data_IF_594998193562
#
_entry.id   IF_594998193562
#
_cell.length_a   1.000
_cell.length_b   1.000
_cell.length_c   1.000
_cell.angle_alpha   90.00
_cell.angle_beta   90.00
_cell.angle_gamma   90.00
#
_symmetry.space_group_name_H-M   'P 1'
#
loop_
_entity.id
_entity.type
_entity.pdbx_description
1 polymer ?
#
# COMPACT_ATOMS: atom_id res chain seq x y z
N UNK A 1 6.23 -15.92 18.06
CA UNK A 1 6.10 -14.91 18.01
C UNK A 1 4.85 -14.13 17.43
N UNK A 2 3.45 -14.58 17.62
CA UNK A 2 2.28 -14.41 17.23
C UNK A 2 1.73 -13.55 18.07
N UNK A 3 1.14 -11.87 17.60
CA UNK A 3 1.05 -10.61 17.31
C UNK A 3 -0.07 -9.96 17.29
N UNK A 4 -0.92 -11.01 16.74
CA UNK A 4 -2.25 -10.40 15.89
C UNK A 4 -3.46 -12.15 15.62
N UNK A 5 -4.53 -11.72 16.44
CA UNK A 5 -5.18 -13.01 15.74
C UNK A 5 -6.88 -12.04 14.97
N UNK A 6 -7.24 -12.88 14.16
CA UNK A 6 -8.40 -12.77 13.04
C UNK A 6 -9.45 -13.75 13.84
N UNK A 7 -10.98 -13.28 14.57
CA UNK A 7 -11.73 -13.57 15.17
C UNK A 7 -12.63 -13.36 13.68
N UNK A 8 -12.97 -14.72 13.06
CA UNK A 8 -14.08 -14.50 12.36
C UNK A 8 -15.66 -14.68 12.55
N UNK A 9 -16.91 -14.29 12.27
CA UNK A 9 -17.84 -14.52 12.85
C UNK A 9 -19.23 -14.54 11.66
N UNK A 10 -19.21 -15.69 11.88
CA UNK A 10 -19.73 -15.93 10.51
C UNK A 10 -21.37 -16.32 10.66
N UNK A 11 -22.29 -15.06 10.02
CA UNK A 11 -23.48 -15.70 10.11
C UNK A 11 -24.78 -16.67 9.01
N UNK A 12 -24.04 -16.26 7.88
CA UNK A 12 -24.73 -16.84 6.77
C UNK A 12 -23.58 -17.51 5.94
N UNK A 13 -23.79 -18.70 5.55
CA UNK A 13 -23.12 -19.84 4.75
C UNK A 13 -23.35 -19.00 3.32
N UNK A 14 -22.68 -19.76 1.93
CA UNK A 14 -22.54 -19.49 0.32
C UNK A 14 -23.76 -19.26 0.09
N UNK A 15 -24.88 -19.59 1.03
CA UNK A 15 -26.40 -20.73 0.46
C UNK A 15 -27.54 -19.55 1.00
N UNK A 16 -26.79 -18.65 1.61
CA UNK A 16 -27.65 -17.18 2.50
C UNK A 16 -28.16 -17.83 3.57
N UNK A 17 -27.98 -19.47 3.95
CA UNK A 17 -28.85 -20.02 5.15
C UNK A 17 -27.87 -19.01 6.41
N UNK A 18 -28.60 -19.44 7.29
CA UNK A 18 -28.19 -19.05 8.61
C UNK A 18 -27.28 -20.16 8.77
N UNK A 19 -25.96 -20.14 9.25
CA UNK A 19 -24.88 -20.93 9.86
C UNK A 19 -23.55 -20.17 10.83
N UNK A 20 -23.96 -19.84 11.55
CA UNK A 20 -23.25 -18.98 12.75
C UNK A 20 -22.19 -19.93 13.27
N UNK A 21 -21.03 -19.40 12.65
CA UNK A 21 -19.74 -19.86 12.87
C UNK A 21 -18.40 -19.14 13.39
N UNK A 22 -17.92 -19.39 14.59
CA UNK A 22 -16.83 -18.50 15.48
C UNK A 22 -15.56 -19.33 15.27
N UNK A 23 -14.65 -18.57 14.45
CA UNK A 23 -13.81 -18.82 13.89
C UNK A 23 -12.10 -18.44 14.47
N UNK A 24 -11.39 -18.44 15.18
CA UNK A 24 -10.10 -17.79 15.39
C UNK A 24 -9.21 -18.14 14.49
N UNK A 25 -8.58 -17.50 13.67
CA UNK A 25 -7.24 -17.44 13.07
C UNK A 25 -5.58 -16.56 12.93
N UNK A 26 -5.18 -17.42 13.31
CA UNK A 26 -3.88 -16.65 13.75
C UNK A 26 -3.35 -15.84 12.68
N UNK A 27 -2.72 -14.59 12.73
CA UNK A 27 -1.82 -13.73 11.77
C UNK A 27 -1.05 -14.53 11.87
N UNK A 28 -0.35 -15.03 10.61
CA UNK A 28 0.63 -15.68 10.94
C UNK A 28 2.14 -14.43 10.48
N UNK A 29 2.76 -13.92 11.32
CA UNK A 29 3.29 -13.01 11.36
C UNK A 29 4.86 -13.48 10.79
N UNK A 30 5.05 -13.53 9.46
CA UNK A 30 6.57 -13.73 9.05
C UNK A 30 7.65 -13.05 8.97
N UNK A 31 9.01 -13.16 10.24
CA UNK A 31 10.16 -12.76 10.17
C UNK A 31 10.81 -12.61 9.13
N UNK A 32 10.14 -13.70 8.01
CA UNK A 32 11.11 -13.79 6.37
C UNK A 32 10.94 -13.00 5.71
N UNK A 33 9.40 -12.71 5.95
CA UNK A 33 9.03 -11.61 4.53
C UNK A 33 9.69 -10.31 5.21
N UNK A 34 9.51 -9.46 3.70
CA UNK A 34 9.79 -8.24 4.08
C UNK A 34 9.00 -7.12 4.18
N UNK A 35 7.68 -7.91 4.15
CA UNK A 35 6.10 -7.10 4.34
C UNK A 35 5.95 -7.02 6.03
N UNK A 36 5.85 -5.74 6.21
CA UNK A 36 5.16 -5.12 7.37
C UNK A 36 4.29 -5.89 8.21
N UNK A 37 4.18 -6.74 9.49
CA UNK A 37 3.24 -6.86 10.55
C UNK A 37 1.50 -6.36 9.74
N UNK A 38 1.06 -4.77 9.14
CA UNK A 38 0.05 -3.93 8.92
C UNK A 38 -0.07 -4.70 7.78
N UNK A 39 1.09 -4.81 6.71
CA UNK A 39 0.76 -5.59 5.59
C UNK A 39 0.41 -6.65 5.64
N UNK A 40 0.53 -7.77 6.59
CA UNK A 40 0.65 -9.33 6.49
C UNK A 40 -0.83 -9.29 7.14
N UNK A 41 -1.23 -8.31 8.10
CA UNK A 41 -2.74 -8.62 8.59
C UNK A 41 -3.91 -7.90 7.35
N UNK A 42 -3.62 -7.16 6.53
CA UNK A 42 -4.25 -6.41 5.68
C UNK A 42 -4.09 -7.55 4.48
N UNK A 43 -3.31 -7.81 3.99
CA UNK A 43 -3.27 -9.08 2.74
C UNK A 43 -4.36 -10.38 3.67
N UNK A 44 -4.28 -10.74 4.83
CA UNK A 44 -5.00 -11.81 5.57
C UNK A 44 -6.89 -11.39 5.33
N UNK A 45 -6.79 -9.84 6.05
CA UNK A 45 -8.24 -9.37 5.76
C UNK A 45 -9.05 -9.54 4.45
N UNK A 46 -8.15 -9.02 3.46
CA UNK A 46 -8.82 -8.95 1.82
C UNK A 46 -8.85 -10.01 1.75
N UNK A 47 -8.42 -11.14 2.17
CA UNK A 47 -9.07 -12.55 1.55
C UNK A 47 -10.73 -12.44 1.79
N UNK A 48 -11.31 -11.74 2.47
CA UNK A 48 -12.81 -11.73 2.78
C UNK A 48 -13.36 -10.70 2.65
N UNK A 49 -13.32 -10.26 1.50
CA UNK A 49 -13.48 -9.18 0.86
C UNK A 49 -14.26 -7.63 1.99
N UNK A 50 -13.24 -7.46 3.11
CA UNK A 50 -13.74 -6.86 4.29
C UNK A 50 -14.40 -5.18 3.89
N UNK A 51 -15.67 -5.24 4.47
CA UNK A 51 -16.16 -3.56 4.30
C UNK A 51 -15.98 -2.84 5.85
N UNK A 52 -16.22 -1.70 6.07
CA UNK A 52 -15.90 -0.71 6.90
C UNK A 52 -17.10 -0.95 8.25
N UNK A 53 -16.51 -0.76 9.32
CA UNK A 53 -17.61 -0.17 10.32
C UNK A 53 -17.26 0.64 11.03
N UNK A 54 -17.92 1.37 12.03
CA UNK A 54 -18.28 2.69 12.80
C UNK A 54 -16.92 2.59 13.91
N UNK A 55 -16.47 0.49 13.90
CA UNK A 55 -15.69 -0.36 15.24
C UNK A 55 -14.27 -0.60 14.72
N UNK A 56 -13.43 0.54 15.09
CA UNK A 56 -12.24 0.00 14.59
C UNK A 56 -11.72 -0.88 14.88
N UNK A 57 -10.73 -1.70 14.02
CA UNK A 57 -10.63 -3.39 14.24
C UNK A 57 -11.80 -4.10 13.49
N UNK A 58 -12.83 -3.64 13.32
CA UNK A 58 -14.38 -4.75 13.53
C UNK A 58 -14.80 -4.51 12.02
N UNK A 59 -14.71 -5.44 10.79
CA UNK A 59 -14.80 -5.06 9.62
C UNK A 59 -16.00 -5.93 9.16
N UNK A 60 -17.29 -5.41 8.71
CA UNK A 60 -18.27 -6.51 8.26
C UNK A 60 -17.80 -7.53 6.55
N UNK A 61 -18.00 -8.61 6.48
CA UNK A 61 -17.64 -9.07 4.90
C UNK A 61 -18.81 -9.88 4.39
N UNK A 62 -19.35 -9.72 3.18
CA UNK A 62 -20.23 -10.21 2.17
C UNK A 62 -19.46 -10.64 1.06
N UNK A 63 -19.32 -12.32 0.99
CA UNK A 63 -18.48 -12.60 0.22
C UNK A 63 -19.33 -13.87 -0.12
N UNK A 64 -19.67 -14.34 -1.69
CA UNK A 64 -20.65 -15.09 -2.55
C UNK A 64 -19.88 -16.89 -2.27
N UNK A 65 -18.68 -16.81 -2.05
CA UNK A 65 -17.84 -18.19 -1.59
C UNK A 65 -18.16 -18.08 0.19
N UNK A 66 -18.27 -17.36 1.02
CA UNK A 66 -17.55 -17.50 2.43
C UNK A 66 -19.08 -17.31 2.86
N UNK A 67 -20.12 -16.61 2.10
CA UNK A 67 -21.36 -16.14 3.27
C UNK A 67 -20.83 -14.39 3.58
N UNK A 68 -21.65 -14.68 4.40
CA UNK A 68 -21.92 -12.81 5.48
C UNK A 68 -21.17 -12.99 6.66
N UNK A 69 -20.94 -11.98 7.21
CA UNK A 69 -20.40 -12.23 8.76
C UNK A 69 -19.46 -10.84 9.03
N UNK A 70 -19.23 -10.76 10.28
CA UNK A 70 -18.04 -10.17 11.00
C UNK A 70 -16.68 -10.52 10.87
N UNK A 71 -15.63 -9.52 11.10
CA UNK A 71 -14.47 -10.09 11.59
C UNK A 71 -14.22 -8.87 12.66
N UNK A 72 -13.38 -9.59 13.65
CA UNK A 72 -12.50 -8.56 14.25
C UNK A 72 -11.41 -8.99 14.58
N UNK A 73 -10.05 -7.88 14.69
CA UNK A 73 -8.75 -7.78 14.63
C UNK A 73 -8.41 -8.10 16.18
N UNK A 74 -7.53 -8.57 17.09
CA UNK A 74 -7.43 -8.98 18.41
C UNK A 74 -5.55 -8.99 18.38
N UNK A 75 -5.08 -8.11 19.62
CA UNK A 75 -4.27 -8.31 19.57
C UNK A 75 -2.88 -7.29 19.22
N UNK A 76 -3.75 -6.37 18.23
CA UNK A 76 -3.04 -5.40 17.41
C UNK A 76 -2.94 -3.67 18.24
N UNK A 77 -2.01 -3.18 18.02
CA UNK A 77 -2.34 -1.66 18.47
C UNK A 77 -2.93 -1.10 17.79
N UNK A 78 -3.47 0.21 18.33
CA UNK A 78 -4.40 1.02 17.89
C UNK A 78 -3.66 2.02 16.96
N UNK A 79 -2.55 2.04 16.57
CA UNK A 79 -1.94 3.01 15.46
C UNK A 79 -1.98 1.89 14.04
N UNK A 80 -1.91 0.65 14.56
CA UNK A 80 -1.93 -0.57 13.53
C UNK A 80 -3.52 -0.82 12.83
N UNK A 81 -4.21 -0.63 13.75
CA UNK A 81 -5.49 -1.00 13.40
C UNK A 81 -6.10 0.48 12.65
N UNK A 82 -5.99 1.85 12.99
CA UNK A 82 -5.81 2.96 12.02
C UNK A 82 -5.28 2.79 10.79
N UNK A 83 -4.29 2.05 10.74
CA UNK A 83 -3.46 1.77 9.01
C UNK A 83 -4.52 0.45 8.66
N UNK A 84 -4.74 -0.25 9.03
CA UNK A 84 -5.27 -1.36 8.78
C UNK A 84 -7.14 -1.24 8.23
N UNK A 85 -7.36 0.02 8.95
CA UNK A 85 -8.89 0.53 8.38
C UNK A 85 -8.70 1.36 7.21
N UNK A 86 -7.91 2.00 7.02
CA UNK A 86 -7.08 2.50 5.90
C UNK A 86 -7.08 1.97 4.85
N UNK A 87 -6.21 0.42 4.92
CA UNK A 87 -6.12 -0.36 3.23
C UNK A 87 -7.33 -1.09 3.36
N UNK A 88 -8.44 -1.34 4.62
CA UNK A 88 -9.04 -2.12 4.34
C UNK A 88 -10.22 -1.11 3.36
N UNK A 89 -9.94 0.09 3.33
CA UNK A 89 -11.36 1.18 2.83
C UNK A 89 -10.91 1.41 1.87
N UNK A 90 -8.96 1.28 1.67
CA UNK A 90 -8.72 1.39 -0.05
C UNK A 90 -9.41 0.40 -0.84
N UNK A 91 -9.06 -1.00 -0.30
CA UNK A 91 -9.43 -2.39 -1.08
C UNK A 91 -11.14 -2.18 -1.43
N UNK A 92 -12.26 -1.83 -0.41
CA UNK A 92 -13.24 -1.05 -0.65
C UNK A 92 -13.43 -0.17 -1.91
N UNK A 93 -12.69 0.84 -2.42
CA UNK A 93 -12.67 2.06 -3.31
C UNK A 93 -12.23 1.26 -4.57
N UNK A 94 -10.90 0.27 -4.38
CA UNK A 94 -10.43 -0.28 -5.33
C UNK A 94 -11.54 -1.65 -6.23
N UNK A 95 -11.89 -2.17 -5.25
CA UNK A 95 -13.69 -3.05 -5.72
C UNK A 95 -14.50 -2.29 -6.55
N UNK A 96 -15.08 -1.13 -5.70
CA UNK A 96 -16.12 0.02 -6.17
C UNK A 96 -15.84 0.40 -7.81
N UNK A 97 -13.97 1.09 -8.04
CA UNK A 97 -13.84 1.27 -9.31
C UNK A 97 -13.44 0.51 -10.24
N UNK A 98 -13.67 -0.70 -10.33
CA UNK A 98 -13.06 -1.99 -10.53
C UNK A 98 -11.43 -2.29 -11.03
N UNK A 99 -10.54 -1.31 -10.50
CA UNK A 99 -9.20 -0.91 -10.58
C UNK A 99 -8.45 -0.69 -9.43
N UNK A 100 -7.63 -1.99 -9.08
CA UNK A 100 -6.30 -1.82 -8.21
C UNK A 100 -5.06 -0.45 -8.17
N UNK A 101 -4.32 -0.15 -7.16
CA UNK A 101 -3.69 0.64 -7.46
C UNK A 101 -2.44 0.38 -8.02
N UNK A 102 -1.90 0.85 -9.13
CA UNK A 102 -0.83 0.57 -10.22
C UNK A 102 0.39 0.42 -8.79
N UNK A 103 0.66 1.38 -7.75
CA UNK A 103 1.87 1.54 -7.07
C UNK A 103 0.90 0.31 -5.69
N UNK A 104 0.52 -0.84 -5.66
CA UNK A 104 0.10 -1.68 -3.96
C UNK A 104 1.40 -1.22 -2.63
N UNK A 105 0.35 -0.97 -2.02
CA UNK A 105 1.06 0.32 -0.49
C UNK A 105 2.62 -0.53 -0.27
N UNK A 106 3.05 0.42 0.44
CA UNK A 106 4.24 0.04 0.79
C UNK A 106 4.70 -1.32 1.71
N UNK A 107 3.28 -1.66 2.32
CA UNK A 107 2.86 -2.46 3.51
C UNK A 107 2.75 -4.05 3.00
N UNK A 108 2.35 -3.68 1.24
CA UNK A 108 2.32 -5.32 0.43
C UNK A 108 3.26 -5.37 -0.46
N UNK A 109 4.47 -4.75 -0.08
CA UNK A 109 5.73 -4.15 -1.26
C UNK A 109 7.01 -5.11 -1.12
N UNK A 110 8.13 -5.63 -1.33
CA UNK A 110 9.27 -5.99 -1.21
C UNK A 110 10.13 -4.43 -0.99
N UNK A 111 9.48 -2.97 -0.96
CA UNK A 111 10.59 -2.09 -0.46
C UNK A 111 9.83 -1.21 0.36
N UNK A 112 8.93 -2.18 1.66
CA UNK A 112 8.64 -1.53 2.81
C UNK A 112 9.72 -0.71 3.34
N UNK A 113 10.80 -0.69 3.45
CA UNK A 113 11.87 -0.23 4.37
C UNK A 113 12.19 1.08 4.03
N UNK A 114 11.74 2.07 2.50
CA UNK A 114 12.30 2.76 1.89
C UNK A 114 11.31 3.25 1.13
N UNK A 115 10.03 3.36 1.53
CA UNK A 115 8.53 3.48 1.17
C UNK A 115 8.58 4.99 2.02
N UNK A 116 8.32 6.45 1.21
CA UNK A 116 7.98 7.45 1.95
C UNK A 116 6.42 7.24 1.93
N UNK A 117 5.85 7.46 3.51
CA UNK A 117 4.92 7.56 4.10
C UNK A 117 3.99 7.69 3.07
N UNK A 118 3.74 9.12 2.51
CA UNK A 118 3.75 10.14 1.76
C UNK A 118 2.61 9.44 0.70
N UNK A 119 1.99 8.89 -0.17
CA UNK A 119 1.82 7.93 -1.28
C UNK A 119 0.84 9.07 -1.99
N UNK A 120 0.90 10.55 -2.13
CA UNK A 120 0.17 11.50 -3.04
C UNK A 120 1.36 11.41 -4.58
N UNK A 121 0.51 11.06 -5.89
CA UNK A 121 1.69 10.54 -6.92
C UNK A 121 1.77 12.03 -6.99
N UNK A 122 1.63 13.21 -6.79
CA UNK A 122 2.60 14.60 -6.94
C UNK A 122 3.48 13.96 -5.84
N UNK A 123 3.22 14.05 -5.00
CA UNK A 123 5.21 13.99 -4.09
C UNK A 123 5.95 12.61 -4.45
N UNK A 124 5.16 11.74 -4.93
CA UNK A 124 6.07 10.76 -5.91
C UNK A 124 6.71 11.52 -6.91
N UNK A 125 5.97 12.17 -7.71
CA UNK A 125 6.73 12.86 -9.23
C UNK A 125 7.62 13.99 -8.80
N UNK A 126 7.44 14.66 -7.68
CA UNK A 126 8.01 15.76 -7.22
C UNK A 126 9.38 14.89 -6.82
N UNK A 127 9.54 13.82 -6.58
CA UNK A 127 10.82 13.13 -5.67
C UNK A 127 11.49 12.49 -7.32
N UNK A 128 10.70 12.01 -8.03
CA UNK A 128 10.96 11.39 -9.05
C UNK A 128 12.08 12.98 -9.69
N UNK A 129 11.49 13.49 -10.24
CA UNK A 129 12.24 14.88 -10.39
C UNK A 129 13.64 15.34 -9.96
N UNK A 130 13.32 15.29 -8.69
CA UNK A 130 15.01 15.80 -7.29
C UNK A 130 15.85 14.41 -8.02
N UNK A 131 15.47 13.33 -7.77
CA UNK A 131 16.49 12.40 -8.22
C UNK A 131 16.93 12.21 -9.61
N UNK A 132 15.92 12.77 -10.62
CA UNK A 132 16.60 12.90 -11.95
C UNK A 132 17.26 14.24 -12.30
N UNK A 133 17.03 15.49 -11.07
CA UNK A 133 18.26 16.96 -10.97
C UNK A 133 19.01 16.25 -10.70
N UNK A 134 19.77 15.44 -9.60
CA UNK A 134 20.67 14.58 -8.71
C UNK A 134 21.24 13.83 -9.62
N UNK A 135 20.68 13.09 -10.69
CA UNK A 135 21.40 12.17 -11.42
C UNK A 135 22.33 13.08 -12.83
N UNK A 136 21.07 14.34 -13.17
CA UNK A 136 21.97 15.03 -13.91
C UNK A 136 23.34 15.94 -13.56
N UNK A 137 23.38 16.36 -12.39
CA UNK A 137 24.33 17.43 -11.37
C UNK A 137 25.39 15.70 -10.82
N UNK A 138 25.22 14.82 -11.43
CA UNK A 138 26.59 13.72 -10.92
C UNK A 138 26.72 13.39 -12.10
N UNK A 139 26.23 13.65 -12.96
CA UNK A 139 26.39 13.13 -14.69
C UNK A 139 27.78 14.23 -14.78
N UNK A 140 27.14 15.58 -14.54
CA UNK A 140 28.26 16.56 -15.16
C UNK A 140 29.70 16.32 -14.00
N UNK A 141 29.21 16.05 -12.84
CA UNK A 141 30.29 15.85 -12.40
C UNK A 141 31.65 14.91 -12.74
N UNK A 142 31.11 13.76 -13.44
CA UNK A 142 31.62 13.04 -14.53
C UNK A 142 32.51 13.39 -15.98
N UNK A 143 31.89 14.83 -16.37
CA UNK A 143 32.97 15.30 -17.84
C UNK A 143 33.45 16.52 -17.08
N UNK A 144 33.87 16.63 -15.83
CA UNK A 144 34.71 17.73 -15.72
C UNK A 144 36.28 17.53 -15.84
N UNK A 145 36.92 18.32 -16.72
CA UNK A 145 37.85 18.59 -17.62
C UNK A 145 39.27 17.86 -16.87
N UNK A 146 39.04 18.26 -15.30
CA UNK A 146 40.13 17.34 -14.68
C UNK A 146 40.38 15.97 -14.76
N UNK A 147 41.59 15.47 -15.02
CA UNK A 147 41.74 14.18 -15.10
C UNK A 147 41.51 13.47 -13.71
N UNK A 148 40.49 12.78 -13.41
CA UNK A 148 39.65 12.05 -12.42
C UNK A 148 40.08 10.75 -13.02
N UNK A 149 40.99 9.66 -11.84
CA UNK A 149 40.82 8.47 -12.33
C UNK A 149 40.00 7.60 -13.04
N UNK A 150 40.28 7.09 -14.22
CA UNK A 150 39.24 6.12 -14.70
C UNK A 150 38.09 5.65 -13.71
N UNK A 151 38.87 4.80 -12.80
CA UNK A 151 37.55 4.14 -11.97
C UNK A 151 36.53 5.06 -11.29
N UNK A 152 36.81 6.34 -10.98
CA UNK A 152 35.68 6.80 -10.16
C UNK A 152 34.97 7.65 -11.32
N UNK A 153 35.39 7.88 -13.00
CA UNK A 153 34.36 7.88 -13.54
C UNK A 153 33.27 6.89 -14.19
N UNK A 154 34.27 5.96 -14.29
CA UNK A 154 33.30 4.40 -14.32
C UNK A 154 32.00 4.02 -13.15
N UNK A 155 32.92 4.30 -11.96
CA UNK A 155 31.42 4.42 -11.15
C UNK A 155 30.68 5.61 -10.82
N UNK A 156 30.92 6.49 -11.35
CA UNK A 156 30.16 7.88 -10.97
C UNK A 156 29.05 7.55 -12.34
N UNK A 157 29.66 7.49 -13.18
CA UNK A 157 29.03 7.07 -14.80
C UNK A 157 27.90 5.78 -14.39
N UNK A 158 28.31 5.19 -14.00
CA UNK A 158 27.00 3.60 -13.35
C UNK A 158 26.68 4.10 -12.02
N UNK A 159 26.68 5.04 -11.61
CA UNK A 159 25.53 5.71 -10.38
C UNK A 159 24.50 6.57 -11.11
N UNK A 160 25.67 7.66 -12.09
CA UNK A 160 24.26 8.04 -12.61
C UNK A 160 23.42 7.50 -13.36
N UNK A 161 23.57 6.59 -13.98
CA UNK A 161 22.94 5.56 -15.20
C UNK A 161 21.49 5.03 -14.13
N UNK A 162 22.39 4.80 -12.60
CA UNK A 162 20.82 4.43 -12.35
C UNK A 162 20.49 4.91 -11.63
N UNK A 163 20.79 6.68 -10.81
CA UNK A 163 19.90 7.19 -10.18
C UNK A 163 18.81 7.88 -11.47
N UNK A 164 19.26 7.95 -12.71
CA UNK A 164 18.58 8.51 -13.53
C UNK A 164 17.22 7.08 -14.14
N UNK A 165 18.16 6.24 -14.41
CA UNK A 165 16.98 5.07 -14.30
C UNK A 165 15.64 5.01 -13.47
N UNK A 166 15.90 5.39 -11.86
CA UNK A 166 15.48 5.26 -10.81
C UNK A 166 14.34 6.61 -10.84
N UNK A 167 14.49 7.86 -11.57
CA UNK A 167 13.92 8.95 -11.33
C UNK A 167 13.10 8.95 -12.65
N UNK A 168 13.32 8.27 -14.01
CA UNK A 168 12.34 8.07 -14.73
C UNK A 168 11.15 7.00 -14.13
N UNK A 169 11.80 6.01 -13.76
CA UNK A 169 10.71 4.94 -12.99
C UNK A 169 9.55 5.05 -12.38
N UNK A 170 10.59 6.06 -11.28
CA UNK A 170 9.55 6.73 -10.35
C UNK A 170 8.27 7.68 -11.13
N UNK A 171 8.92 8.70 -12.22
CA UNK A 171 8.06 9.22 -12.64
C UNK A 171 6.57 8.76 -13.10
N UNK A 172 7.41 7.46 -14.08
CA UNK A 172 6.56 6.56 -15.15
C UNK A 172 5.10 5.80 -14.38
N UNK A 173 5.44 5.97 -12.69
CA UNK A 173 4.64 4.94 -12.30
C UNK A 173 3.93 6.28 -11.77
N UNK A 174 4.21 7.10 -11.42
CA UNK A 174 3.26 8.63 -10.94
C UNK A 174 2.21 8.87 -11.70
N UNK A 175 2.51 9.00 -12.80
CA UNK A 175 1.92 9.35 -13.93
C UNK A 175 0.65 8.15 -14.25
N UNK A 176 1.32 6.78 -13.77
CA UNK A 176 0.27 5.92 -14.01
C UNK A 176 -0.60 5.73 -12.75
N UNK A 177 0.05 6.23 -12.17
CA UNK A 177 -0.90 5.79 -10.76
C UNK A 177 -2.04 7.17 -10.63
N UNK A 178 -2.05 8.65 -11.69
CA UNK A 178 -2.81 9.99 -11.21
C UNK A 178 -4.20 9.66 -11.80
N UNK A 179 -4.27 8.59 -12.81
CA UNK A 179 -5.21 8.00 -13.42
C UNK A 179 -6.08 7.55 -12.36
N UNK A 180 -5.25 6.58 -12.20
CA UNK A 180 -6.19 5.72 -10.34
C UNK A 180 -6.53 6.62 -9.40
N UNK A 181 -6.09 7.04 -8.74
CA UNK A 181 -5.71 8.47 -7.68
C UNK A 181 -6.90 9.13 -7.80
N UNK A 182 -7.05 9.75 -9.23
CA UNK A 182 -8.17 10.81 -9.44
C UNK A 182 -9.48 10.22 -9.32
N UNK A 183 -9.93 9.00 -9.66
CA UNK A 183 -10.97 8.14 -9.72
C UNK A 183 -11.17 7.52 -8.31
N UNK A 184 -10.24 7.02 -7.56
CA UNK A 184 -10.49 6.12 -5.89
C UNK A 184 -10.70 7.99 -5.59
N UNK A 185 -10.09 8.59 -5.40
CA UNK A 185 -10.11 10.28 -4.72
C UNK A 185 -11.79 10.41 -4.95
N UNK A 186 -12.38 10.69 -6.01
CA UNK A 186 -13.84 11.02 -6.56
C UNK A 186 -14.71 10.11 -6.33
N UNK A 187 -14.33 8.86 -6.11
CA UNK A 187 -15.24 7.74 -5.49
C UNK A 187 -15.24 8.30 -4.10
N UNK A 188 -14.01 8.23 -3.26
CA UNK A 188 -14.35 8.28 -1.84
C UNK A 188 -14.59 9.58 -1.09
N UNK A 189 -14.95 10.38 -2.36
CA UNK A 189 -15.65 12.12 -1.71
C UNK A 189 -17.02 11.55 -2.13
N UNK A 190 -17.74 10.99 -3.00
CA UNK A 190 -18.90 11.11 -3.49
C UNK A 190 -19.71 10.26 -2.46
N UNK A 191 -18.85 8.94 -1.78
CA UNK A 191 -19.27 7.92 -0.80
C UNK A 191 -19.78 8.46 0.32
N UNK A 192 -19.14 9.68 0.82
CA UNK A 192 -19.28 10.32 2.18
C UNK A 192 -18.54 9.22 3.06
N UNK A 193 -17.41 8.17 2.82
CA UNK A 193 -17.11 7.69 4.12
C UNK A 193 -15.67 8.72 4.37
N UNK A 194 -14.56 8.00 4.92
CA UNK A 194 -13.47 8.20 6.24
C UNK A 194 -12.52 8.15 4.55
N UNK A 195 -11.82 9.51 4.40
CA UNK A 195 -10.99 9.76 3.24
C UNK A 195 -9.63 8.87 3.49
N UNK A 196 -8.92 8.07 2.80
CA UNK A 196 -8.17 7.05 3.32
C UNK A 196 -6.45 8.01 3.27
N UNK A 197 -5.36 8.18 3.94
CA UNK A 197 -4.28 8.99 4.18
C UNK A 197 -3.39 8.69 2.77
N UNK A 198 -3.80 8.14 1.96
CA UNK A 198 -3.05 7.82 0.59
C UNK A 198 -3.56 8.19 -0.34
N UNK A 199 -5.13 8.88 -0.10
CA UNK A 199 -5.96 9.45 -1.25
C UNK A 199 -6.02 11.46 -0.56
N UNK A 200 -4.97 11.44 0.84
CA UNK A 200 -4.97 12.96 0.73
C UNK A 200 -3.38 13.88 -0.29
N UNK A 201 -3.86 14.27 -0.29
CA UNK A 201 -2.81 15.58 -0.84
C UNK A 201 -1.12 15.67 -0.44
N UNK A 202 -1.37 15.06 1.05
CA UNK A 202 -0.34 15.78 1.77
C UNK A 202 0.41 14.68 2.64
N UNK A 203 -0.61 13.14 2.58
CA UNK A 203 -0.09 12.15 3.62
C UNK A 203 -0.37 13.05 4.70
#
# INVERSE_FOLDING_TARGET
>A
MIGAYIRVFQNTDKYGNHAPEERVEPVMISLKKLQSVTGQAAEALVEYSPSLTDTLGVYSFDDPEKGAGWLRLEGAGKLTLARLHDLVRLSEIERAIGQKDPIPGAELGIAAPMAFHNRSPYVHFATGLAVLGLGVWLGGLTFSPKAVPMGITLFMGGATVIVLGMGCWTIYMSVRRFGWWTRARRYALSDGGPLPEDLTYFG
#
